data_IF_815480678589
#
_entry.id   IF_815480678589
#
_cell.length_a   1.000
_cell.length_b   1.000
_cell.length_c   1.000
_cell.angle_alpha   90.00
_cell.angle_beta   90.00
_cell.angle_gamma   90.00
#
_symmetry.space_group_name_H-M   'P 1'
#
loop_
_entity.id
_entity.type
_entity.pdbx_description
1 polymer ?
#
# COMPACT_ATOMS: atom_id res chain seq x y z
N UNK A 1 13.15 7.99 -9.40
CA UNK A 1 12.61 7.10 -10.40
C UNK A 1 12.02 5.42 -9.48
N UNK A 2 12.78 5.04 -8.40
CA UNK A 2 12.33 3.75 -7.89
C UNK A 2 12.50 3.90 -6.84
N UNK A 3 13.15 4.86 -6.11
CA UNK A 3 12.79 5.11 -4.72
C UNK A 3 11.49 5.34 -3.99
N UNK A 4 11.29 5.25 -2.75
CA UNK A 4 9.93 5.34 -1.97
C UNK A 4 8.95 5.55 -3.07
N UNK A 5 8.39 6.69 -3.55
CA UNK A 5 7.06 6.29 -4.32
C UNK A 5 7.57 6.58 -5.60
N UNK A 6 7.25 5.11 -6.58
CA UNK A 6 7.70 5.06 -7.78
C UNK A 6 7.33 6.30 -8.71
N UNK A 7 8.26 6.94 -9.58
CA UNK A 7 7.08 7.88 -10.86
C UNK A 7 8.32 8.20 -12.23
N UNK A 8 7.85 8.79 -12.66
CA UNK A 8 8.77 9.03 -13.69
C UNK A 8 9.98 9.74 -13.86
N UNK A 9 11.26 9.74 -14.59
CA UNK A 9 12.34 10.29 -14.55
C UNK A 9 12.59 11.04 -16.15
N UNK A 10 12.98 12.67 -15.86
CA UNK A 10 13.90 12.68 -17.36
C UNK A 10 15.23 13.26 -17.39
N UNK A 11 15.77 12.68 -18.67
CA UNK A 11 16.90 12.92 -18.77
C UNK A 11 17.63 13.67 -20.09
N UNK A 12 17.69 14.47 -19.81
CA UNK A 12 18.53 15.41 -21.11
C UNK A 12 19.94 15.36 -21.03
N UNK A 13 20.33 14.83 -22.19
CA UNK A 13 22.35 14.63 -22.76
C UNK A 13 21.95 15.48 -23.86
N UNK A 14 23.02 16.61 -23.71
CA UNK A 14 23.24 17.64 -24.55
C UNK A 14 24.32 16.63 -25.99
N UNK A 15 23.95 17.02 -27.26
CA UNK A 15 24.75 16.15 -28.33
C UNK A 15 26.39 16.22 -28.02
N UNK A 16 27.24 17.33 -27.35
CA UNK A 16 28.50 16.91 -26.95
C UNK A 16 28.73 16.50 -25.68
N UNK A 17 27.80 15.68 -24.82
CA UNK A 17 28.13 14.68 -24.17
C UNK A 17 28.09 13.41 -24.81
N UNK A 18 27.10 13.34 -25.73
CA UNK A 18 27.12 11.86 -26.23
C UNK A 18 28.35 11.55 -27.07
N UNK A 19 29.15 12.96 -27.74
CA UNK A 19 30.40 12.21 -28.54
C UNK A 19 31.46 12.41 -27.68
N UNK A 20 31.74 12.47 -25.97
CA UNK A 20 32.63 12.38 -25.32
C UNK A 20 32.87 10.57 -25.37
N UNK A 21 34.37 10.66 -25.53
CA UNK A 21 34.74 9.11 -25.23
C UNK A 21 35.40 9.07 -23.48
N UNK A 22 34.83 7.91 -23.20
CA UNK A 22 35.45 7.79 -21.78
C UNK A 22 35.75 6.31 -21.30
N UNK A 23 36.86 6.14 -21.06
CA UNK A 23 37.41 4.85 -20.87
C UNK A 23 37.53 4.33 -19.72
N UNK A 24 36.05 3.06 -20.21
CA UNK A 24 35.88 2.46 -19.21
C UNK A 24 36.33 1.64 -17.98
N UNK A 25 37.73 1.78 -17.86
CA UNK A 25 38.63 1.10 -16.40
C UNK A 25 38.94 2.04 -15.71
N UNK A 26 38.21 3.72 -16.11
CA UNK A 26 38.23 4.96 -14.79
C UNK A 26 37.06 4.84 -14.37
N UNK A 27 35.92 4.13 -14.96
CA UNK A 27 34.43 4.27 -14.48
C UNK A 27 34.17 3.55 -13.08
N UNK A 28 34.22 4.07 -12.00
CA UNK A 28 33.73 3.78 -10.70
C UNK A 28 31.90 3.82 -10.95
N UNK A 29 31.57 3.18 -11.31
CA UNK A 29 30.13 2.54 -11.25
C UNK A 29 29.71 2.02 -9.64
N UNK A 30 29.05 2.88 -9.13
CA UNK A 30 29.13 2.31 -7.40
C UNK A 30 27.62 1.32 -7.51
N UNK A 31 27.51 0.19 -7.50
CA UNK A 31 26.18 -0.67 -7.14
C UNK A 31 25.30 0.01 -6.41
N UNK A 32 23.86 -0.22 -7.04
CA UNK A 32 22.83 0.86 -6.90
C UNK A 32 22.46 0.50 -5.18
N UNK A 33 22.46 -0.68 -5.01
CA UNK A 33 22.10 -0.92 -3.71
C UNK A 33 23.24 0.23 -2.27
N UNK A 34 24.45 0.25 -2.91
CA UNK A 34 25.08 1.13 -2.45
C UNK A 34 25.01 2.53 -2.51
N UNK A 35 24.08 3.23 -3.17
CA UNK A 35 23.73 4.61 -3.32
C UNK A 35 22.66 4.87 -2.78
N UNK A 36 21.46 4.11 -2.89
CA UNK A 36 20.23 4.48 -2.88
C UNK A 36 19.63 3.90 -1.54
N UNK A 37 18.52 3.84 -0.76
CA UNK A 37 17.61 3.22 -0.18
C UNK A 37 16.29 3.28 -1.18
N UNK A 38 16.43 1.42 -1.45
CA UNK A 38 15.88 0.69 -2.27
C UNK A 38 14.45 0.28 -1.61
N UNK A 39 14.51 0.24 -0.40
CA UNK A 39 13.42 -0.37 0.65
C UNK A 39 13.12 0.13 1.92
N UNK A 40 11.92 0.76 1.90
CA UNK A 40 11.72 1.61 3.51
C UNK A 40 11.60 0.04 4.36
N UNK A 41 11.73 -1.08 4.34
CA UNK A 41 11.33 -2.15 5.03
C UNK A 41 10.07 -2.11 6.27
N UNK A 42 9.62 -2.48 6.83
CA UNK A 42 8.24 -2.87 7.49
C UNK A 42 7.50 -1.76 7.93
N UNK A 43 8.53 -0.53 8.03
CA UNK A 43 8.20 0.68 9.30
C UNK A 43 8.57 0.08 10.95
N UNK A 44 8.42 0.94 11.67
CA UNK A 44 8.60 1.40 12.98
C UNK A 44 7.62 -0.01 13.88
N UNK A 45 8.58 -1.02 14.42
CA UNK A 45 8.16 -2.35 14.65
C UNK A 45 7.15 -1.59 15.77
N UNK A 46 7.55 -0.80 16.51
CA UNK A 46 6.09 -0.33 17.63
C UNK A 46 4.63 0.57 17.06
N UNK A 47 4.82 0.75 15.76
CA UNK A 47 3.31 1.14 14.88
C UNK A 47 2.82 -0.15 14.37
N UNK A 48 3.34 -1.24 13.97
CA UNK A 48 3.32 -2.76 13.57
C UNK A 48 2.89 -3.59 14.57
N UNK A 49 3.48 -3.08 15.85
CA UNK A 49 2.87 -3.59 16.98
C UNK A 49 1.19 -3.05 17.28
N UNK A 50 1.28 -1.84 17.09
CA UNK A 50 -0.23 -1.18 17.99
C UNK A 50 -1.59 -1.87 16.42
N UNK A 51 -0.95 -1.97 15.23
CA UNK A 51 -1.19 -2.35 14.07
C UNK A 51 -2.02 -3.87 14.39
N UNK A 52 -1.02 -4.53 14.59
CA UNK A 52 -1.42 -6.38 14.93
C UNK A 52 -2.44 -6.29 16.29
N UNK A 53 -1.89 -5.52 17.45
CA UNK A 53 -3.72 -5.50 17.83
C UNK A 53 -4.75 -5.33 17.74
N UNK A 54 -4.76 -3.75 16.68
CA UNK A 54 -6.09 -3.20 16.20
C UNK A 54 -6.60 -4.85 15.55
N UNK A 55 -6.03 -4.98 14.49
CA UNK A 55 -6.53 -6.08 13.67
C UNK A 55 -7.02 -7.56 14.11
N UNK A 56 -5.97 -7.93 15.09
CA UNK A 56 -6.00 -9.36 16.38
C UNK A 56 -7.58 -8.90 17.24
N UNK A 57 -8.04 -7.51 17.33
CA UNK A 57 -9.12 -7.93 17.91
C UNK A 57 -10.38 -7.22 17.41
N UNK A 58 -10.68 -7.33 16.31
CA UNK A 58 -11.33 -6.75 14.99
C UNK A 58 -12.04 -7.70 14.77
N UNK A 59 -13.62 -7.41 14.66
CA UNK A 59 -14.65 -8.61 14.60
C UNK A 59 -14.78 -8.36 13.18
N UNK A 60 -14.59 -7.56 12.77
CA UNK A 60 -15.00 -7.28 10.95
C UNK A 60 -13.68 -6.64 9.96
N UNK A 61 -12.77 -7.01 10.24
CA UNK A 61 -11.57 -6.77 9.75
C UNK A 61 -11.62 -6.62 8.14
N UNK A 62 -11.36 -5.66 7.63
CA UNK A 62 -11.46 -5.41 5.85
C UNK A 62 -9.64 -4.81 5.88
N UNK A 63 -9.51 -5.34 4.40
CA UNK A 63 -8.34 -5.05 4.05
C UNK A 63 -8.80 -4.64 2.63
N UNK A 64 -7.86 -3.19 2.23
CA UNK A 64 -7.88 -2.42 1.12
C UNK A 64 -6.53 -2.22 0.26
N UNK A 65 -6.64 -2.64 -0.73
CA UNK A 65 -5.27 -2.76 -1.52
C UNK A 65 -4.76 -1.39 -2.57
N UNK A 66 -4.63 -0.89 -2.59
CA UNK A 66 -3.73 0.24 -3.45
C UNK A 66 -2.93 -0.40 -4.28
N UNK A 67 -2.65 0.40 -5.21
CA UNK A 67 -1.61 -0.08 -6.16
C UNK A 67 0.20 -0.25 -5.74
N UNK A 68 0.53 0.54 -4.14
CA UNK A 68 1.33 0.16 -3.94
C UNK A 68 1.54 -0.78 -3.43
N UNK A 69 0.89 -1.97 -3.02
CA UNK A 69 0.82 -3.63 -3.10
C UNK A 69 1.57 -4.18 -4.05
N UNK A 70 0.95 -3.72 -5.32
CA UNK A 70 1.38 -4.38 -6.80
C UNK A 70 3.05 -4.20 -7.37
N UNK A 71 3.13 -3.13 -6.75
CA UNK A 71 4.37 -2.07 -6.69
C UNK A 71 5.58 -2.60 -6.05
N UNK A 72 5.65 -3.10 -5.13
CA UNK A 72 5.79 -3.55 -3.59
C UNK A 72 6.11 -5.61 -4.17
N UNK A 73 5.15 -5.61 -4.93
CA UNK A 73 4.88 -7.37 -4.91
C UNK A 73 4.48 -8.35 -4.03
N UNK A 74 3.65 -7.25 -3.27
CA UNK A 74 3.56 -7.51 -1.80
C UNK A 74 1.47 -8.28 -1.80
N UNK A 75 1.31 -9.16 -3.10
CA UNK A 75 -0.07 -9.71 -3.27
C UNK A 75 0.11 -10.79 -2.35
N UNK A 76 1.04 -11.66 -2.38
CA UNK A 76 0.96 -13.16 -1.75
C UNK A 76 0.91 -12.72 0.39
N UNK A 77 1.46 -12.09 0.60
CA UNK A 77 1.65 -11.23 1.48
C UNK A 77 0.14 -10.72 2.36
N UNK A 78 -0.19 -9.62 1.22
CA UNK A 78 -1.88 -9.95 1.65
C UNK A 78 -3.08 -10.38 1.82
N UNK A 79 -2.46 -11.58 0.55
CA UNK A 79 -4.01 -12.64 0.93
C UNK A 79 -3.52 -13.33 1.62
N UNK A 80 -2.04 -13.73 2.46
CA UNK A 80 -2.13 -14.54 3.39
C UNK A 80 -2.55 -13.93 4.80
N UNK A 81 -2.77 -13.08 4.80
CA UNK A 81 -2.76 -11.81 6.05
C UNK A 81 -4.28 -11.64 5.75
N UNK A 82 -5.10 -12.15 5.11
CA UNK A 82 -6.69 -11.46 4.97
C UNK A 82 -6.71 -13.03 4.91
N UNK A 83 -6.45 -14.01 4.89
CA UNK A 83 -6.95 -15.49 5.15
C UNK A 83 -6.59 -16.10 6.68
N UNK A 84 -5.40 -15.41 7.30
CA UNK A 84 -4.93 -15.96 8.79
C UNK A 84 -6.27 -15.19 9.62
N UNK A 85 -6.72 -13.63 8.98
CA UNK A 85 -7.73 -12.59 9.91
C UNK A 85 -9.04 -13.00 9.49
N UNK A 86 -9.40 -13.97 8.28
CA UNK A 86 -10.34 -14.08 7.65
C UNK A 86 -11.24 -13.09 7.44
N UNK A 87 -10.49 -12.18 6.79
CA UNK A 87 -11.00 -10.81 6.76
C UNK A 87 -11.56 -10.14 4.87
N UNK A 88 -12.20 -9.49 5.11
CA UNK A 88 -12.89 -9.24 3.99
C UNK A 88 -11.58 -8.33 3.11
N UNK A 89 -11.36 -8.50 1.77
CA UNK A 89 -10.80 -8.19 1.12
C UNK A 89 -11.46 -7.17 -0.21
N UNK A 90 -10.66 -5.84 -0.50
CA UNK A 90 -10.82 -5.11 -1.50
C UNK A 90 -9.70 -4.89 -2.20
N UNK A 91 -9.41 -3.81 -3.55
CA UNK A 91 -9.03 -2.88 -4.02
C UNK A 91 -9.31 -2.32 -4.81
N UNK A 92 -8.37 -0.98 -5.14
CA UNK A 92 -8.49 -0.02 -6.10
C UNK A 92 -8.44 -0.20 -6.98
N UNK A 93 -9.10 0.42 -7.91
CA UNK A 93 -8.99 -0.13 -9.62
C UNK A 93 -7.70 -0.99 -10.40
N UNK A 94 -6.80 0.71 -9.32
CA UNK A 94 -5.36 -0.09 -10.61
C UNK A 94 -5.06 -0.97 -9.86
N UNK A 95 -5.74 -1.58 -8.82
CA UNK A 95 -4.77 -2.67 -7.77
C UNK A 95 -5.79 -3.58 -8.28
N UNK A 96 -6.43 -3.60 -9.06
CA UNK A 96 -6.72 -4.99 -9.10
C UNK A 96 -6.10 -6.47 -9.43
N UNK A 97 -6.26 -7.76 -9.54
CA UNK A 97 -5.31 -8.87 -9.43
C UNK A 97 -4.56 -8.76 -8.16
N UNK A 98 -4.53 -8.14 -7.16
CA UNK A 98 -3.78 -8.15 -5.88
C UNK A 98 -4.25 -9.49 -5.56
N UNK A 99 -5.57 -9.70 -5.46
CA UNK A 99 -6.29 -10.46 -4.79
C UNK A 99 -7.07 -11.22 -6.03
N UNK A 100 -7.31 -12.64 -5.83
CA UNK A 100 -7.88 -13.65 -7.01
C UNK A 100 -8.95 -13.10 -7.08
N UNK A 101 -9.64 -12.33 -8.21
CA UNK A 101 -10.66 -12.06 -8.26
C UNK A 101 -12.10 -13.10 -7.85
N UNK A 102 -11.68 -14.91 -7.76
CA UNK A 102 -12.61 -15.77 -7.41
C UNK A 102 -12.40 -16.20 -5.74
N UNK A 103 -11.52 -14.96 -5.26
CA UNK A 103 -11.00 -15.43 -3.85
C UNK A 103 -12.61 -15.76 -2.96
N UNK A 104 -12.94 -16.81 -1.86
CA UNK A 104 -13.94 -15.87 -1.59
C UNK A 104 -14.31 -15.04 -0.38
N UNK A 105 -13.36 -14.52 0.10
CA UNK A 105 -13.23 -13.30 0.72
C UNK A 105 -13.41 -11.68 0.06
N UNK A 106 -12.77 -11.96 -1.21
CA UNK A 106 -12.63 -10.65 -2.30
C UNK A 106 -14.32 -10.45 -2.76
N UNK A 107 -13.84 -8.77 -2.40
CA UNK A 107 -15.49 -8.11 -2.65
C UNK A 107 -15.07 -7.05 -3.84
N UNK A 108 -15.29 -7.86 -4.96
CA UNK A 108 -14.88 -6.80 -6.17
C UNK A 108 -15.16 -5.20 -6.39
N UNK A 109 -14.46 -4.32 -6.71
CA UNK A 109 -14.80 -2.69 -7.14
C UNK A 109 -16.00 -2.30 -7.87
N UNK A 110 -16.22 -3.20 -8.47
CA UNK A 110 -17.64 -2.86 -9.38
C UNK A 110 -18.88 -3.70 -8.91
N UNK A 111 -18.69 -4.20 -7.69
CA UNK A 111 -19.86 -4.73 -7.27
C UNK A 111 -19.73 -3.69 -6.26
N UNK A 112 -20.05 -2.15 -6.56
CA UNK A 112 -20.08 -1.10 -5.39
C UNK A 112 -21.13 -1.37 -4.33
N UNK A 113 -22.23 -1.72 -4.87
CA UNK A 113 -22.99 -2.10 -3.37
C UNK A 113 -23.11 -3.45 -2.28
N UNK A 114 -21.58 -4.17 -2.93
CA UNK A 114 -21.38 -5.21 -2.19
C UNK A 114 -20.00 -4.83 -1.37
N UNK A 115 -19.40 -3.88 -2.17
CA UNK A 115 -17.72 -3.82 -1.34
C UNK A 115 -17.90 -2.58 -1.07
N UNK A 116 -18.79 -1.19 -1.26
CA UNK A 116 -19.28 -0.69 0.08
C UNK A 116 -20.11 -0.96 1.26
N UNK A 117 -20.70 -1.95 1.35
CA UNK A 117 -20.82 -2.40 2.25
C UNK A 117 -20.07 -2.99 3.08
N UNK A 118 -19.57 -3.88 2.54
CA UNK A 118 -18.18 -4.51 3.31
C UNK A 118 -16.86 -3.57 3.86
N UNK A 119 -17.06 -2.47 3.33
CA UNK A 119 -16.00 -1.33 3.65
C UNK A 119 -16.77 -0.74 4.81
N UNK A 120 -17.96 -0.27 4.63
CA UNK A 120 -18.19 0.58 6.00
C UNK A 120 -18.68 0.28 6.64
N UNK A 121 -19.20 -1.61 6.91
CA UNK A 121 -19.53 -2.61 8.25
C UNK A 121 -18.35 -2.38 9.32
N UNK A 122 -17.16 -2.76 8.57
CA UNK A 122 -15.86 -3.15 8.78
C UNK A 122 -15.98 -2.34 10.39
N UNK A 123 -15.50 -2.43 11.00
CA UNK A 123 -14.78 -1.97 12.21
C UNK A 123 -13.39 -1.77 12.34
N UNK A 124 -12.49 -2.60 11.98
CA UNK A 124 -11.14 -2.01 11.41
C UNK A 124 -10.98 -2.55 10.17
N UNK A 125 -10.14 -0.96 9.00
CA UNK A 125 -9.66 -1.01 7.70
C UNK A 125 -8.47 -0.88 7.77
N UNK A 126 -7.35 -2.11 6.94
CA UNK A 126 -6.18 -1.96 7.21
C UNK A 126 -5.88 -1.62 5.42
N UNK A 127 -5.49 -0.26 4.76
CA UNK A 127 -5.47 0.48 3.65
C UNK A 127 -4.02 0.47 3.42
N UNK A 128 -4.04 -0.40 2.39
CA UNK A 128 -2.18 -0.57 2.00
C UNK A 128 -1.93 0.20 0.30
N UNK A 129 -0.94 0.70 0.77
CA UNK A 129 -0.76 2.01 -0.86
C UNK A 129 -1.42 2.25 -1.55
N UNK A 130 -2.62 2.81 -0.62
CA UNK A 130 -3.92 3.16 -1.49
C UNK A 130 -4.15 5.02 -0.79
N UNK A 131 -4.31 5.88 -1.84
CA UNK A 131 -4.42 7.17 -1.33
C UNK A 131 -6.12 7.31 -1.04
N UNK A 132 -7.26 6.43 -1.13
CA UNK A 132 -8.26 6.01 -1.28
C UNK A 132 -8.57 7.94 -1.99
N UNK A 133 -8.93 7.01 -3.92
CA UNK A 133 -9.58 8.46 -4.79
C UNK A 133 -10.70 8.55 -4.95
N UNK A 134 -11.14 9.41 -6.00
CA UNK A 134 -12.83 9.30 -6.18
C UNK A 134 -13.55 7.89 -6.08
N UNK A 135 -12.89 7.11 -7.27
CA UNK A 135 -13.24 5.39 -6.96
C UNK A 135 -13.50 4.88 -5.80
N UNK A 136 -12.67 5.61 -4.33
CA UNK A 136 -12.74 4.67 -3.51
C UNK A 136 -13.60 6.02 -2.39
N UNK A 137 -14.40 6.97 -2.84
CA UNK A 137 -15.05 7.90 -2.36
C UNK A 137 -14.22 8.72 -1.09
N UNK A 138 -12.93 8.99 -1.17
CA UNK A 138 -11.81 9.51 -0.66
C UNK A 138 -12.16 9.37 0.77
N UNK A 139 -12.30 7.83 1.01
CA UNK A 139 -12.56 7.14 2.38
C UNK A 139 -13.68 7.95 3.34
N UNK A 140 -14.99 8.67 2.60
CA UNK A 140 -15.84 9.30 3.50
C UNK A 140 -16.80 8.50 3.24
N UNK A 141 -18.04 8.89 4.41
CA UNK A 141 -19.34 8.06 4.76
C UNK A 141 -20.27 8.27 3.16
N UNK A 142 -20.66 7.52 2.53
CA UNK A 142 -21.52 6.61 3.16
C UNK A 142 -20.31 5.49 2.24
N UNK A 143 -19.54 5.22 1.42
CA UNK A 143 -18.36 4.56 0.93
C UNK A 143 -17.26 3.65 2.12
N UNK A 144 -17.23 4.44 3.02
CA UNK A 144 -16.47 3.50 4.13
C UNK A 144 -17.07 4.31 5.56
N UNK A 145 -16.81 3.16 6.47
CA UNK A 145 -17.30 3.59 8.26
C UNK A 145 -17.25 4.88 8.30
N UNK A 146 -17.82 5.11 9.47
CA UNK A 146 -17.35 6.84 10.19
C UNK A 146 -16.29 6.81 11.06
N UNK A 147 -14.80 7.74 10.88
CA UNK A 147 -13.76 7.99 11.19
C UNK A 147 -14.16 7.52 12.73
N UNK A 148 -15.35 8.04 13.83
CA UNK A 148 -15.29 7.76 15.28
C UNK A 148 -15.54 6.81 15.22
N UNK A 149 -15.95 5.66 14.50
CA UNK A 149 -16.60 4.22 14.67
C UNK A 149 -15.67 2.91 14.08
N UNK A 150 -14.73 3.53 12.99
CA UNK A 150 -14.10 2.62 12.20
C UNK A 150 -12.75 3.38 12.40
N UNK A 151 -11.81 2.39 12.97
CA UNK A 151 -10.68 1.95 13.27
C UNK A 151 -9.83 2.45 11.52
N UNK A 152 -8.92 2.92 11.28
CA UNK A 152 -8.41 3.18 10.26
C UNK A 152 -6.36 2.66 10.25
N UNK A 153 -6.11 1.72 10.10
CA UNK A 153 -4.31 1.35 9.81
C UNK A 153 -4.31 1.96 8.22
N UNK A 154 -3.42 2.54 8.04
CA UNK A 154 -2.66 3.07 6.79
C UNK A 154 -1.05 3.04 6.42
N UNK A 155 -0.94 2.15 5.81
CA UNK A 155 0.53 1.87 5.15
C UNK A 155 1.01 2.48 3.66
N UNK A 156 1.60 2.81 4.04
CA UNK A 156 2.14 4.14 2.18
C UNK A 156 3.56 3.62 2.40
N UNK A 157 4.28 4.12 1.48
CA UNK A 157 5.81 4.03 1.15
C UNK A 157 5.80 5.93 1.29
N UNK A 158 4.80 6.40 0.72
CA UNK A 158 4.63 8.26 1.08
C UNK A 158 4.04 8.64 1.93
N UNK A 159 4.77 9.67 2.98
CA UNK A 159 4.43 9.74 4.40
C UNK A 159 3.48 11.11 3.98
N UNK A 160 3.38 11.65 3.08
CA UNK A 160 2.49 12.77 2.46
C UNK A 160 0.81 12.18 1.87
N UNK A 161 0.55 11.00 1.92
CA UNK A 161 -0.08 9.73 1.87
C UNK A 161 -1.45 9.37 2.71
N UNK A 162 -0.11 9.33 3.83
CA UNK A 162 -0.97 8.78 5.35
C UNK A 162 -1.95 10.27 5.87
N UNK A 163 -2.85 9.72 5.93
CA UNK A 163 -4.10 10.47 6.19
C UNK A 163 -4.44 11.72 5.16
N UNK A 164 -4.27 11.49 4.08
CA UNK A 164 -4.45 12.37 2.73
C UNK A 164 -5.79 13.17 3.01
N UNK A 165 -7.48 11.47 2.91
CA UNK A 165 -8.15 11.61 2.72
C UNK A 165 -9.38 11.76 4.02
N UNK A 166 -8.46 11.03 4.74
CA UNK A 166 -9.60 9.95 5.72
C UNK A 166 -8.35 10.10 7.07
N UNK A 167 -8.76 10.84 8.03
CA UNK A 167 -7.83 10.42 9.55
C UNK A 167 -7.51 9.01 10.00
N UNK A 168 -6.28 8.71 10.39
CA UNK A 168 -5.90 7.38 10.76
C UNK A 168 -5.60 7.25 12.18
N UNK A 169 -5.84 6.28 12.66
CA UNK A 169 -5.51 5.50 14.03
C UNK A 169 -3.64 5.37 14.04
N UNK A 170 -3.24 4.52 12.94
CA UNK A 170 -2.18 4.19 12.74
C UNK A 170 -2.01 4.52 11.81
N UNK A 171 -0.96 5.03 11.33
CA UNK A 171 0.43 5.68 10.36
C UNK A 171 1.22 4.92 9.62
N UNK A 172 1.86 3.62 9.30
CA UNK A 172 2.80 3.16 8.99
C UNK A 172 3.52 3.66 7.99
N UNK A 173 4.54 4.23 7.74
CA UNK A 173 5.39 4.63 6.54
C UNK A 173 6.65 3.46 6.34
N UNK A 174 6.16 2.30 5.32
CA UNK A 174 6.85 1.08 4.78
C UNK A 174 6.96 0.60 3.33
N UNK A 175 7.36 -0.14 3.02
CA UNK A 175 7.39 -1.38 2.15
C UNK A 175 6.21 -1.79 1.96
N UNK A 176 5.04 -2.22 1.32
CA UNK A 176 3.57 -2.65 1.79
C UNK A 176 4.00 -4.04 1.98
N UNK A 177 5.16 -5.11 1.01
CA UNK A 177 5.37 -6.24 1.19
C UNK A 177 5.67 -6.47 2.49
N UNK A 178 7.10 -5.63 3.25
CA UNK A 178 7.67 -6.21 3.90
C UNK A 178 6.91 -5.60 5.21
N UNK A 179 6.20 -4.88 5.45
CA UNK A 179 4.65 -4.39 6.85
C UNK A 179 3.59 -5.34 6.59
N UNK A 180 3.49 -5.79 5.10
CA UNK A 180 2.58 -6.96 5.72
C UNK A 180 3.01 -8.24 5.89
N UNK A 181 3.87 -8.53 5.60
CA UNK A 181 4.35 -9.68 6.40
C UNK A 181 4.85 -9.68 7.30
N UNK A 182 5.32 -8.24 8.32
CA UNK A 182 5.37 -8.27 9.60
C UNK A 182 4.29 -8.35 10.64
N UNK A 183 2.98 -8.13 9.49
CA UNK A 183 1.50 -8.18 10.41
C UNK A 183 1.13 -9.68 10.43
N UNK A 184 1.62 -10.49 9.72
CA UNK A 184 1.73 -12.11 9.72
C UNK A 184 1.89 -12.63 11.03
#
# INVERSE_FOLDING_TARGET
ATSGRPGPAFLAIPDEMLAQKIDPDTLRITPAANNRVLNLGAGDPALIGQAAELLATARRPFIYAGKGVLWAGGSQELVALGDHLAAGMGSSLGARGVVPEDHPHYFHIFDMQASMAARNEADVVLVVGARLGEYDGWGRPPAWGDPARQKTIQIDADPLSIGLNRPVDVGIVADAKFALAALL
#
